data_IF_972827872699
#
_entry.id   IF_972827872699
#
_cell.length_a   1.000
_cell.length_b   1.000
_cell.length_c   1.000
_cell.angle_alpha   90.00
_cell.angle_beta   90.00
_cell.angle_gamma   90.00
#
_symmetry.space_group_name_H-M   'P 1'
#
loop_
_entity.id
_entity.type
_entity.pdbx_description
1 polymer ?
#
# COMPACT_ATOMS: atom_id res chain seq x y z
N UNK A 1 -9.58 21.01 -25.08
CA UNK A 1 -9.72 19.91 -25.44
C UNK A 1 -9.43 18.94 -24.82
N UNK A 2 -10.24 18.29 -23.85
CA UNK A 2 -9.84 17.14 -22.69
C UNK A 2 -9.05 16.15 -23.21
N UNK A 3 -7.93 15.56 -23.37
CA UNK A 3 -7.15 14.35 -23.94
C UNK A 3 -7.98 13.11 -23.00
N UNK A 4 -8.71 12.73 -23.98
CA UNK A 4 -9.72 11.18 -23.35
C UNK A 4 -8.45 10.38 -23.55
N UNK A 5 -8.65 9.35 -23.04
CA UNK A 5 -7.34 8.27 -22.54
C UNK A 5 -8.01 6.89 -22.63
N UNK A 6 -7.41 5.39 -23.41
CA UNK A 6 -8.45 4.73 -23.41
C UNK A 6 -8.37 4.17 -21.94
N UNK A 7 -8.69 3.08 -21.29
CA UNK A 7 -7.82 2.15 -20.42
C UNK A 7 -6.42 1.78 -20.44
N UNK A 8 -6.44 1.62 -21.74
CA UNK A 8 -4.69 0.99 -21.98
C UNK A 8 -3.58 2.37 -22.18
N UNK A 9 -4.10 3.01 -22.37
CA UNK A 9 -3.42 4.26 -22.74
C UNK A 9 -3.32 4.99 -20.88
N UNK A 10 -4.65 4.84 -20.51
CA UNK A 10 -4.47 5.06 -18.81
C UNK A 10 -3.82 4.30 -17.91
N UNK A 11 -3.38 3.23 -18.15
CA UNK A 11 -2.94 1.93 -17.75
C UNK A 11 -1.56 2.45 -17.51
N UNK A 12 -1.07 2.72 -18.90
CA UNK A 12 0.78 3.03 -18.84
C UNK A 12 0.75 4.32 -18.53
N UNK A 13 0.06 5.46 -18.66
CA UNK A 13 0.19 7.08 -17.76
C UNK A 13 0.79 6.82 -16.42
N UNK A 14 -0.37 5.67 -16.15
CA UNK A 14 -0.12 5.66 -14.39
C UNK A 14 0.51 4.58 -13.71
N UNK A 15 1.26 4.16 -14.73
CA UNK A 15 2.11 2.39 -14.16
C UNK A 15 0.78 1.74 -13.35
N UNK A 16 -0.48 1.36 -13.54
CA UNK A 16 -1.38 0.94 -12.95
C UNK A 16 -2.32 -0.35 -13.72
N UNK A 17 -2.47 -1.48 -13.72
CA UNK A 17 -2.65 -2.25 -14.38
C UNK A 17 -4.48 -1.90 -14.87
N UNK A 18 -4.66 -2.28 -15.86
CA UNK A 18 -6.04 -2.27 -16.46
C UNK A 18 -7.14 -3.37 -15.55
N UNK A 19 -6.79 -4.12 -14.90
CA UNK A 19 -7.72 -4.62 -14.15
C UNK A 19 -7.94 -4.15 -12.38
N UNK A 20 -6.91 -3.19 -12.27
CA UNK A 20 -6.59 -2.35 -11.17
C UNK A 20 -7.84 -1.23 -11.37
N UNK A 21 -7.56 -0.49 -12.36
CA UNK A 21 -8.11 0.43 -13.03
C UNK A 21 -9.72 0.04 -12.42
N UNK A 22 -10.21 -0.94 -13.55
CA UNK A 22 -11.95 -1.35 -13.07
C UNK A 22 -11.65 -1.67 -12.19
N UNK A 23 -10.82 -2.20 -11.11
CA UNK A 23 -11.38 -2.46 -9.90
C UNK A 23 -12.00 -1.25 -9.29
N UNK A 24 -10.77 0.22 -8.99
CA UNK A 24 -11.00 1.27 -8.60
C UNK A 24 -12.32 1.96 -9.10
N UNK A 25 -12.50 1.93 -10.48
CA UNK A 25 -13.73 1.85 -11.09
C UNK A 25 -15.46 1.34 -10.29
N UNK A 26 -15.07 0.08 -9.85
CA UNK A 26 -16.21 -0.21 -9.48
C UNK A 26 -16.19 -0.08 -7.95
N UNK A 27 -15.52 0.14 -7.30
CA UNK A 27 -15.10 0.74 -5.66
C UNK A 27 -15.64 2.00 -5.41
N UNK A 28 -15.80 2.77 -6.59
CA UNK A 28 -16.23 4.02 -6.31
C UNK A 28 -14.94 5.19 -6.37
N UNK A 29 -13.85 4.83 -5.84
CA UNK A 29 -12.52 5.35 -6.07
C UNK A 29 -11.83 6.64 -7.02
N UNK A 30 -12.19 5.85 -8.55
CA UNK A 30 -12.02 6.55 -9.94
C UNK A 30 -14.09 6.66 -10.63
N UNK A 31 -13.97 8.15 -10.72
CA UNK A 31 -15.48 8.03 -11.86
C UNK A 31 -15.47 7.34 -13.06
N UNK A 32 -16.39 7.05 -12.80
CA UNK A 32 -17.23 6.13 -14.26
C UNK A 32 -16.90 6.34 -15.64
N UNK A 33 -16.47 5.31 -16.29
CA UNK A 33 -15.65 6.19 -17.66
C UNK A 33 -16.66 6.38 -18.30
N UNK A 34 -16.70 7.49 -19.40
CA UNK A 34 -17.31 7.79 -20.54
C UNK A 34 -17.11 6.91 -21.56
N UNK A 35 -18.20 6.17 -22.37
CA UNK A 35 -17.93 5.21 -23.31
C UNK A 35 -18.43 6.09 -24.64
N UNK A 36 -17.39 5.80 -25.34
CA UNK A 36 -17.56 6.25 -27.10
C UNK A 36 -18.32 5.50 -27.74
N UNK A 37 -19.22 5.69 -29.37
CA UNK A 37 -20.56 5.04 -29.31
C UNK A 37 -20.22 3.42 -29.66
N UNK A 38 -19.18 3.29 -30.03
CA UNK A 38 -18.60 1.82 -30.39
C UNK A 38 -18.31 0.81 -28.90
N UNK A 39 -18.61 1.35 -27.26
CA UNK A 39 -18.56 0.97 -26.44
C UNK A 39 -17.38 0.87 -25.80
N UNK A 40 -15.87 1.87 -26.15
CA UNK A 40 -14.75 1.74 -25.90
C UNK A 40 -14.70 2.91 -23.99
N UNK A 41 -14.02 2.51 -22.84
CA UNK A 41 -13.92 3.01 -22.12
C UNK A 41 -13.11 3.86 -22.28
N UNK A 42 -13.11 6.09 -21.81
CA UNK A 42 -13.04 6.54 -22.07
C UNK A 42 -12.89 7.39 -20.48
N UNK A 43 -11.30 7.76 -20.27
CA UNK A 43 -11.30 8.69 -18.94
C UNK A 43 -10.47 9.72 -19.11
N UNK A 44 -10.96 10.87 -18.48
CA UNK A 44 -10.00 12.09 -18.63
C UNK A 44 -8.66 12.75 -17.58
N UNK A 45 -8.02 13.37 -18.23
CA UNK A 45 -7.31 13.80 -17.11
C UNK A 45 -6.83 13.81 -15.66
N UNK A 46 -8.12 13.70 -15.00
CA UNK A 46 -8.93 14.24 -13.64
C UNK A 46 -8.71 12.59 -13.34
N UNK A 47 -8.88 11.53 -13.54
CA UNK A 47 -8.87 10.03 -13.25
C UNK A 47 -7.18 9.50 -13.86
N UNK A 48 -6.48 10.05 -14.48
CA UNK A 48 -5.22 9.69 -14.11
C UNK A 48 -4.66 10.48 -12.96
N UNK A 49 -4.56 11.98 -12.62
CA UNK A 49 -4.10 12.42 -11.59
C UNK A 49 -4.54 11.47 -10.76
N UNK A 50 -5.81 11.10 -10.40
CA UNK A 50 -6.42 10.49 -9.22
C UNK A 50 -6.07 8.95 -9.13
N UNK A 51 -5.78 8.42 -10.28
CA UNK A 51 -4.65 7.10 -10.28
C UNK A 51 -3.64 7.16 -9.67
N UNK A 52 -2.92 8.62 -9.93
CA UNK A 52 -1.39 8.33 -9.59
C UNK A 52 -1.49 9.07 -7.84
N UNK A 53 -2.49 9.67 -7.42
CA UNK A 53 -3.00 9.89 -6.28
C UNK A 53 -3.02 9.10 -5.19
N UNK A 54 -3.68 8.11 -5.82
CA UNK A 54 -4.19 6.28 -4.95
C UNK A 54 -2.78 5.95 -5.09
N UNK A 55 -1.73 5.63 -6.47
CA UNK A 55 -0.69 4.83 -6.07
C UNK A 55 0.33 5.06 -5.17
N UNK A 56 0.52 6.92 -4.67
CA UNK A 56 1.50 7.21 -3.94
C UNK A 56 1.14 7.33 -2.51
N UNK A 57 -0.74 7.17 -2.46
CA UNK A 57 -1.15 6.69 -1.44
C UNK A 57 -0.84 5.70 -0.72
N UNK A 58 -0.98 4.02 -1.45
CA UNK A 58 -0.94 3.14 -1.39
C UNK A 58 0.62 2.41 -1.21
N UNK A 59 1.42 3.52 -1.52
CA UNK A 59 3.32 2.85 -1.59
C UNK A 59 3.25 3.47 0.17
N UNK A 60 2.65 4.49 0.27
CA UNK A 60 2.69 5.15 1.34
C UNK A 60 2.01 3.94 2.67
N UNK A 61 1.74 2.90 2.43
CA UNK A 61 0.81 1.88 3.23
C UNK A 61 -0.82 2.50 3.69
N UNK A 62 -0.86 3.42 2.57
CA UNK A 62 -2.36 3.34 3.09
C UNK A 62 -3.23 2.54 2.69
N UNK A 63 -4.47 2.13 3.70
CA UNK A 63 -5.67 1.49 3.31
C UNK A 63 -6.32 1.95 1.99
N UNK A 64 -7.33 1.33 1.22
CA UNK A 64 -8.29 1.69 0.64
C UNK A 64 -9.44 2.45 0.95
N UNK A 65 -9.54 2.21 2.27
CA UNK A 65 -10.93 3.00 3.17
C UNK A 65 -10.17 4.24 3.28
N UNK A 66 -8.29 4.46 3.95
CA UNK A 66 -8.31 6.06 4.25
C UNK A 66 -7.21 6.69 2.74
N UNK A 67 -7.36 5.87 1.55
CA UNK A 67 -7.29 6.72 0.71
C UNK A 67 -8.53 7.34 -0.14
N UNK A 68 -9.63 6.73 0.30
CA UNK A 68 -10.82 7.31 -0.25
C UNK A 68 -11.12 8.40 0.53
N UNK A 69 -11.20 8.48 1.64
CA UNK A 69 -11.14 9.55 2.57
C UNK A 69 -10.62 10.44 2.37
N UNK A 70 -9.03 10.47 1.70
CA UNK A 70 -8.19 11.06 1.51
C UNK A 70 -8.78 11.99 -0.05
N UNK A 71 -8.93 11.25 -0.74
CA UNK A 71 -9.42 11.94 -2.12
C UNK A 71 -11.03 12.68 -1.97
N UNK A 72 -11.73 12.24 -0.88
CA UNK A 72 -12.64 12.90 -0.46
C UNK A 72 -12.54 14.49 -0.34
N UNK A 73 -11.48 14.63 0.73
CA UNK A 73 -10.93 15.67 1.49
C UNK A 73 -10.13 16.32 0.37
N UNK A 74 -9.33 15.70 -0.76
CA UNK A 74 -9.14 16.32 -1.63
C UNK A 74 -9.83 17.47 -2.87
N UNK A 75 -11.02 16.56 -2.93
CA UNK A 75 -11.86 17.15 -3.92
C UNK A 75 -12.70 18.13 -3.25
N UNK A 76 -12.54 18.94 -2.08
CA UNK A 76 -12.97 19.92 -1.13
C UNK A 76 -11.97 20.69 -0.82
N UNK A 77 -12.15 21.86 -1.67
CA UNK A 77 -10.88 22.94 -1.38
C UNK A 77 -11.12 23.32 -0.06
N UNK A 78 -12.22 23.49 0.63
CA UNK A 78 -12.50 24.32 2.07
C UNK A 78 -12.44 23.22 3.46
N UNK A 79 -12.35 21.71 2.88
CA UNK A 79 -11.71 20.95 3.49
C UNK A 79 -10.58 21.31 4.78
N UNK A 80 -11.06 20.59 6.05
CA UNK A 80 -9.69 21.07 7.17
C UNK A 80 -8.59 19.98 7.03
N UNK A 81 -7.56 20.74 7.06
CA UNK A 81 -5.84 19.60 6.80
C UNK A 81 -6.34 18.83 7.73
N UNK A 82 -6.69 19.10 9.38
CA UNK A 82 -6.60 18.19 10.14
C UNK A 82 -6.63 16.59 10.01
N UNK A 83 -7.61 16.42 9.20
CA UNK A 83 -8.51 14.89 8.94
C UNK A 83 -7.04 14.52 8.24
N UNK A 84 -6.98 14.93 7.32
CA UNK A 84 -5.07 14.54 6.46
C UNK A 84 -4.32 14.27 7.23
N UNK A 85 -4.09 15.31 8.40
CA UNK A 85 -2.96 14.59 9.15
C UNK A 85 -3.24 14.05 10.22
N UNK A 86 -4.16 13.76 10.50
CA UNK A 86 -5.01 12.35 11.50
C UNK A 86 -4.79 11.12 10.69
N UNK A 87 -4.67 10.85 9.57
CA UNK A 87 -4.46 9.91 8.45
C UNK A 87 -3.24 9.37 8.78
N UNK A 88 -2.40 10.60 8.02
CA UNK A 88 -0.64 10.15 8.28
C UNK A 88 -0.49 10.31 9.40
N UNK A 89 -0.85 10.98 10.57
CA UNK A 89 -0.05 10.08 12.10
C UNK A 89 0.05 8.73 12.24
N UNK A 90 -1.37 8.30 11.81
CA UNK A 90 -2.01 6.99 12.23
C UNK A 90 -1.22 6.02 11.43
N UNK A 91 -1.50 5.88 10.10
CA UNK A 91 -0.49 5.33 9.16
C UNK A 91 1.67 5.57 9.84
N UNK A 92 1.70 6.86 10.31
CA UNK A 92 3.09 6.67 11.28
C UNK A 92 3.28 5.67 12.21
N UNK A 93 2.67 6.22 12.91
CA UNK A 93 2.45 5.18 14.62
C UNK A 93 2.18 3.44 14.14
N UNK A 94 1.31 3.64 12.77
CA UNK A 94 1.75 1.78 12.56
C UNK A 94 2.70 1.47 12.50
N UNK A 95 3.74 2.37 10.94
CA UNK A 95 5.18 2.16 11.05
C UNK A 95 6.27 1.80 11.51
N UNK A 96 6.29 2.96 12.81
CA UNK A 96 6.78 2.82 14.32
C UNK A 96 6.55 1.42 14.95
N UNK A 97 5.06 1.30 14.96
CA UNK A 97 5.44 0.12 16.17
C UNK A 97 5.74 -1.45 15.30
N UNK A 98 5.67 -1.61 13.90
CA UNK A 98 6.33 -2.22 12.71
C UNK A 98 7.59 -2.26 13.18
N UNK A 99 8.49 -1.22 12.74
CA UNK A 99 9.83 -1.57 12.82
C UNK A 99 10.78 -1.73 14.35
N UNK A 100 9.76 -1.34 15.65
CA UNK A 100 9.85 -2.27 16.58
C UNK A 100 9.52 -3.79 16.90
N UNK A 101 8.81 -4.01 16.42
CA UNK A 101 8.49 -5.66 16.40
C UNK A 101 9.56 -6.15 15.32
N UNK A 102 10.08 -5.37 14.48
CA UNK A 102 11.08 -5.92 13.64
C UNK A 102 12.16 -5.97 14.38
N UNK A 103 12.56 -4.56 14.99
CA UNK A 103 14.10 -4.74 15.61
C UNK A 103 13.90 -5.83 16.78
N UNK A 104 12.93 -6.10 17.29
CA UNK A 104 12.96 -7.66 18.54
C UNK A 104 13.18 -8.47 17.75
N UNK A 105 12.68 -8.77 16.90
CA UNK A 105 12.91 -10.15 15.70
C UNK A 105 14.10 -9.72 15.33
N UNK A 106 14.80 -8.59 14.92
CA UNK A 106 16.37 -8.74 14.34
C UNK A 106 17.12 -9.15 15.70
N UNK A 107 17.00 -8.50 16.84
CA UNK A 107 17.44 -8.98 18.06
C UNK A 107 17.87 -10.64 18.61
N UNK A 108 16.50 -11.01 18.06
CA UNK A 108 16.64 -12.49 18.47
C UNK A 108 17.18 -13.68 17.54
N UNK A 109 17.15 -13.07 16.18
CA UNK A 109 17.97 -13.68 15.09
C UNK A 109 19.37 -13.16 14.94
N UNK A 110 20.02 -12.24 15.68
CA UNK A 110 21.32 -11.82 15.91
C UNK A 110 21.50 -13.19 17.15
N UNK A 111 20.96 -13.03 17.91
CA UNK A 111 20.73 -13.90 19.26
C UNK A 111 21.43 -15.10 18.74
N UNK A 112 20.35 -15.43 17.85
CA UNK A 112 20.51 -17.14 17.67
C UNK A 112 21.67 -17.38 17.00
N UNK A 113 22.34 -16.52 15.69
CA UNK A 113 23.51 -16.40 14.78
C UNK A 113 24.35 -16.43 15.70
N UNK A 114 24.58 -15.86 16.07
CA UNK A 114 26.20 -15.86 17.95
C UNK A 114 26.21 -16.92 18.50
N UNK A 115 25.49 -18.20 18.79
CA UNK A 115 25.29 -18.58 19.15
C UNK A 115 25.98 -20.34 18.97
N UNK A 116 25.79 -20.28 17.19
CA UNK A 116 26.40 -21.98 16.66
C UNK A 116 27.14 -21.48 16.32
N UNK A 117 28.41 -22.41 16.53
CA UNK A 117 29.56 -22.23 16.13
C UNK A 117 29.55 -23.44 15.42
N UNK A 118 29.15 -24.32 15.64
CA UNK A 118 29.06 -25.84 15.33
C UNK A 118 29.07 -26.17 13.78
N UNK A 119 30.30 -27.49 13.38
CA UNK A 119 29.97 -28.27 12.32
C UNK A 119 29.38 -28.49 11.79
N UNK A 120 28.70 -28.95 12.54
CA UNK A 120 27.28 -30.53 12.33
C UNK A 120 26.25 -30.02 12.89
N UNK A 121 24.85 -29.93 12.65
CA UNK A 121 23.57 -30.28 12.91
C UNK A 121 23.43 -30.77 14.69
N UNK A 122 24.13 -31.94 14.87
CA UNK A 122 24.12 -32.33 16.32
C UNK A 122 24.45 -31.75 17.05
N UNK A 123 25.63 -30.70 17.13
CA UNK A 123 25.61 -29.73 18.16
C UNK A 123 25.06 -28.26 18.09
N UNK A 124 23.92 -28.29 16.99
CA UNK A 124 23.37 -26.95 17.01
C UNK A 124 23.07 -26.52 17.75
N UNK A 125 23.72 -25.28 18.39
CA UNK A 125 22.82 -24.68 19.97
C UNK A 125 21.14 -23.70 19.15
N UNK A 126 21.28 -23.66 17.92
CA UNK A 126 20.27 -23.08 17.72
C UNK A 126 18.97 -23.91 17.21
N UNK A 127 19.03 -24.99 16.91
CA UNK A 127 18.09 -26.65 16.89
C UNK A 127 17.92 -26.52 18.17
N UNK A 128 18.85 -26.73 19.13
CA UNK A 128 18.38 -27.10 20.39
C UNK A 128 17.41 -25.90 21.18
N UNK A 129 18.07 -24.59 21.22
CA UNK A 129 17.40 -23.48 21.59
C UNK A 129 15.74 -23.69 20.99
N UNK A 130 15.80 -23.79 20.11
CA UNK A 130 14.32 -23.96 19.43
C UNK A 130 13.18 -25.22 19.63
N UNK A 131 14.09 -26.28 19.57
CA UNK A 131 13.21 -27.28 20.25
C UNK A 131 13.02 -27.70 21.64
N UNK A 132 13.56 -26.82 22.29
CA UNK A 132 13.19 -26.15 23.55
C UNK A 132 11.37 -25.25 23.61
N UNK A 133 10.74 -26.14 23.64
CA UNK A 133 9.12 -25.54 23.45
C UNK A 133 9.39 -24.62 24.56
N UNK A 134 9.05 -23.15 24.72
CA UNK A 134 8.86 -22.42 25.84
C UNK A 134 7.89 -22.72 26.13
N UNK A 135 7.41 -23.50 27.23
CA UNK A 135 6.67 -22.91 28.34
C UNK A 135 6.32 -21.55 28.87
N UNK A 136 5.12 -21.20 28.29
CA UNK A 136 4.90 -19.98 28.94
C UNK A 136 3.17 -20.05 29.98
#
# INVERSE_FOLDING_TARGET
MESRLTIGQLAEATGTKAVTIRYYERVGLISPATRTPGGYRLYTARERDRLIFIRRARHLGLSLEEVKSLLGLADDENAPCRQVDSIIREQLERVRSRLQDLRQLEQELDRLDRCCRADTVAHCKIIESLSRTQET
#
